data_IF_881330266794
#
_entry.id   IF_881330266794
#
_cell.length_a   1.000
_cell.length_b   1.000
_cell.length_c   1.000
_cell.angle_alpha   90.00
_cell.angle_beta   90.00
_cell.angle_gamma   90.00
#
_symmetry.space_group_name_H-M   'P 1'
#
loop_
_entity.id
_entity.type
_entity.pdbx_description
1 polymer ?
#
# COMPACT_ATOMS: atom_id res chain seq x y z
N UNK A 1 -11.76 -10.68 -66.45
CA UNK A 1 -11.29 -11.13 -65.38
C UNK A 1 -11.48 -10.45 -64.48
N UNK A 2 -11.83 -10.90 -63.45
CA UNK A 2 -12.18 -9.82 -62.04
C UNK A 2 -10.77 -10.21 -60.77
N UNK A 3 -9.93 -8.86 -61.17
CA UNK A 3 -8.49 -9.26 -60.16
C UNK A 3 -9.34 -8.59 -58.36
N UNK A 4 -9.48 -9.47 -57.95
CA UNK A 4 -10.07 -9.17 -56.65
C UNK A 4 -8.63 -8.55 -55.59
N UNK A 5 -8.75 -7.36 -55.41
CA UNK A 5 -7.25 -6.64 -54.93
C UNK A 5 -7.94 -6.74 -53.22
N UNK A 6 -6.87 -7.61 -52.55
CA UNK A 6 -7.01 -7.98 -51.30
C UNK A 6 -6.16 -6.98 -50.27
N UNK A 7 -7.10 -5.93 -50.03
CA UNK A 7 -6.84 -4.66 -49.24
C UNK A 7 -6.52 -5.63 -48.09
N UNK A 8 -5.23 -5.89 -47.58
CA UNK A 8 -4.98 -6.51 -45.89
C UNK A 8 -4.75 -4.92 -45.16
N UNK A 9 -5.86 -4.74 -44.70
CA UNK A 9 -6.28 -3.79 -43.46
C UNK A 9 -5.23 -4.42 -42.00
N UNK A 10 -4.05 -3.81 -42.20
CA UNK A 10 -2.86 -4.15 -40.89
C UNK A 10 -3.69 -3.33 -39.87
N UNK A 11 -4.36 -3.57 -39.22
CA UNK A 11 -4.80 -2.91 -37.70
C UNK A 11 -3.18 -3.30 -37.06
N UNK A 12 -2.75 -1.82 -37.12
CA UNK A 12 -1.79 -1.90 -35.95
C UNK A 12 -2.21 -1.42 -34.94
N UNK A 13 -2.66 -2.79 -34.01
CA UNK A 13 -2.80 -2.23 -32.38
C UNK A 13 -1.78 -1.62 -31.93
N UNK A 14 -1.82 -0.06 -31.61
CA UNK A 14 -0.65 0.64 -30.82
C UNK A 14 -1.47 0.34 -29.30
N UNK A 15 -0.65 -0.40 -29.53
CA UNK A 15 -0.62 -1.04 -27.17
C UNK A 15 -0.01 0.49 -26.56
N UNK A 16 -1.33 1.22 -26.82
CA UNK A 16 -0.95 2.54 -26.22
C UNK A 16 -0.37 2.00 -24.22
N UNK A 17 0.72 1.51 -23.79
CA UNK A 17 1.29 1.77 -23.17
C UNK A 17 1.11 3.34 -22.06
N UNK A 18 -0.45 3.21 -21.31
CA UNK A 18 -0.30 3.83 -20.39
C UNK A 18 0.54 3.79 -19.06
N UNK A 19 1.44 5.18 -19.32
CA UNK A 19 2.55 5.22 -17.79
C UNK A 19 1.44 5.68 -16.68
N UNK A 20 0.84 4.58 -15.58
CA UNK A 20 0.28 5.02 -14.82
C UNK A 20 0.83 5.55 -13.83
N UNK A 21 0.74 6.46 -13.16
CA UNK A 21 1.12 6.78 -12.10
C UNK A 21 0.50 6.13 -11.47
N UNK A 22 1.37 5.23 -10.36
CA UNK A 22 0.91 4.23 -9.74
C UNK A 22 0.21 4.71 -8.85
N UNK A 23 -1.31 4.32 -8.61
CA UNK A 23 -2.13 4.44 -8.49
C UNK A 23 -2.47 4.00 -7.21
N UNK A 24 -3.10 4.40 -6.01
CA UNK A 24 -3.07 4.04 -4.29
C UNK A 24 -4.16 2.80 -4.72
N UNK A 25 -3.79 2.13 -3.72
CA UNK A 25 -4.36 0.47 -3.81
C UNK A 25 -5.81 1.31 -3.38
N UNK A 26 -7.32 0.34 -3.66
CA UNK A 26 -8.38 0.40 -3.22
C UNK A 26 -8.59 -0.20 -1.59
N UNK A 27 -9.04 0.37 -0.69
CA UNK A 27 -9.53 -0.25 0.53
C UNK A 27 -10.16 -1.56 0.34
N UNK A 28 -10.60 -1.97 -0.64
CA UNK A 28 -10.74 -3.63 -0.44
C UNK A 28 -9.15 -4.56 -0.58
N UNK A 29 -8.76 -3.85 -1.71
CA UNK A 29 -7.23 -4.48 -1.62
C UNK A 29 -6.00 -4.24 -0.78
N UNK A 30 -6.29 -3.34 -0.33
CA UNK A 30 -5.77 -2.84 1.58
C UNK A 30 -5.89 -4.17 2.26
N UNK A 31 -7.13 -4.61 2.02
CA UNK A 31 -7.91 -5.26 3.60
C UNK A 31 -7.54 -6.96 3.42
N UNK A 32 -7.57 -6.87 1.69
CA UNK A 32 -7.18 -8.33 1.17
C UNK A 32 -5.66 -8.68 1.30
N UNK A 33 -5.00 -8.09 1.18
CA UNK A 33 -3.28 -7.86 1.11
C UNK A 33 -2.74 -7.59 2.74
N UNK A 34 -3.05 -7.21 3.34
CA UNK A 34 -2.25 -6.33 5.04
C UNK A 34 -3.43 -6.94 5.85
N UNK A 35 -4.84 -6.74 5.59
CA UNK A 35 -5.65 -7.09 7.08
C UNK A 35 -5.93 -8.73 7.17
N UNK A 36 -4.83 -9.38 7.03
CA UNK A 36 -5.60 -10.81 7.03
C UNK A 36 -5.04 -11.83 8.56
N UNK A 37 -4.53 -10.73 9.46
CA UNK A 37 -3.75 -11.53 10.37
C UNK A 37 -2.43 -12.16 10.36
N UNK A 38 -1.87 -12.02 9.05
CA UNK A 38 -0.78 -12.53 8.85
C UNK A 38 0.56 -11.60 9.23
N UNK A 39 1.80 -11.46 9.70
CA UNK A 39 2.54 -10.25 9.69
C UNK A 39 3.23 -10.35 8.25
N UNK A 40 3.62 -8.79 8.16
CA UNK A 40 4.40 -8.12 7.37
C UNK A 40 5.58 -7.28 7.69
N UNK A 41 6.77 -6.60 7.05
CA UNK A 41 7.49 -5.60 7.62
C UNK A 41 7.31 -4.88 7.01
N UNK A 42 7.37 -3.46 8.37
CA UNK A 42 6.90 -2.04 8.22
C UNK A 42 8.79 -1.48 8.54
N UNK A 43 8.90 -0.71 7.16
CA UNK A 43 9.99 0.32 7.44
C UNK A 43 10.12 1.53 7.56
N UNK A 44 10.47 2.35 8.67
CA UNK A 44 10.27 4.01 8.63
C UNK A 44 11.47 4.16 8.05
N UNK A 45 11.23 5.91 7.68
CA UNK A 45 12.52 6.40 7.05
C UNK A 45 13.76 6.88 7.69
N UNK A 46 13.47 6.72 9.09
CA UNK A 46 14.94 6.34 9.70
C UNK A 46 15.67 5.00 9.92
N UNK A 47 15.03 4.05 8.86
CA UNK A 47 15.49 2.83 8.79
C UNK A 47 15.15 1.40 9.92
N UNK A 48 14.12 1.90 11.03
CA UNK A 48 13.55 0.88 11.59
C UNK A 48 12.38 0.19 11.06
N UNK A 49 12.83 -1.01 11.38
CA UNK A 49 11.81 -1.88 10.91
C UNK A 49 10.87 -3.31 12.05
N UNK A 50 9.92 -3.03 11.76
CA UNK A 50 9.29 -3.48 12.50
C UNK A 50 7.94 -4.61 11.98
N UNK A 51 7.83 -6.04 12.76
CA UNK A 51 7.14 -6.82 12.41
C UNK A 51 5.48 -5.97 12.68
N UNK A 52 4.59 -6.32 11.55
CA UNK A 52 3.66 -5.48 11.65
C UNK A 52 2.32 -6.77 11.67
N UNK A 53 1.41 -6.85 12.20
CA UNK A 53 -0.06 -7.61 12.28
C UNK A 53 -1.06 -6.76 12.31
N UNK A 54 -2.26 -6.77 11.60
CA UNK A 54 -3.54 -5.85 11.05
C UNK A 54 -4.61 -7.13 11.19
N UNK A 55 -4.96 -7.74 12.37
CA UNK A 55 -6.20 -8.57 12.58
C UNK A 55 -7.34 -8.65 11.54
N UNK A 56 -8.22 -9.64 11.09
CA UNK A 56 -9.40 -8.89 10.10
C UNK A 56 -10.66 -8.11 11.49
N UNK A 57 -10.26 -8.39 12.55
CA UNK A 57 -11.07 -7.65 13.49
C UNK A 57 -11.04 -6.67 13.42
N UNK A 58 -10.42 -6.05 13.27
CA UNK A 58 -9.69 -4.37 13.58
C UNK A 58 -8.94 -3.86 14.05
N UNK A 59 -8.12 -5.21 15.17
CA UNK A 59 -6.94 -4.66 15.78
C UNK A 59 -5.49 -4.72 15.14
N UNK A 60 -4.63 -4.48 15.94
CA UNK A 60 -3.02 -4.27 14.96
C UNK A 60 -2.57 -4.11 15.77
N UNK A 61 -0.84 -4.56 15.72
CA UNK A 61 -0.31 -4.75 16.46
C UNK A 61 1.57 -4.47 15.82
N UNK A 62 2.56 -3.90 16.72
CA UNK A 62 3.71 -3.66 15.74
C UNK A 62 4.78 -4.51 17.03
N UNK A 63 5.92 -5.15 16.63
CA UNK A 63 7.02 -5.11 17.24
C UNK A 63 7.94 -4.75 16.47
N UNK A 64 9.16 -4.14 17.33
CA UNK A 64 10.73 -3.93 16.64
C UNK A 64 11.33 -5.35 16.01
N UNK A 65 11.62 -5.27 15.25
CA UNK A 65 12.81 -6.22 14.68
C UNK A 65 13.95 -6.73 14.97
N UNK A 66 14.46 -5.41 15.74
CA UNK A 66 15.34 -4.85 16.27
C UNK A 66 15.21 -4.26 17.91
N UNK A 67 15.95 -4.31 18.59
CA UNK A 67 15.82 -3.59 19.99
C UNK A 67 16.86 -2.15 19.94
N UNK A 68 16.48 -1.33 19.05
CA UNK A 68 17.74 -0.90 18.96
C UNK A 68 16.98 0.67 19.25
N UNK A 69 17.31 1.15 20.46
CA UNK A 69 17.13 3.05 21.18
C UNK A 69 15.19 2.64 21.37
N UNK A 70 14.28 3.60 21.21
CA UNK A 70 13.14 3.72 22.20
C UNK A 70 11.85 2.96 21.04
N UNK A 71 12.55 2.55 20.26
CA UNK A 71 11.06 1.46 19.54
C UNK A 71 10.71 0.15 20.68
N UNK A 72 9.52 0.59 20.87
CA UNK A 72 8.53 -0.41 21.34
C UNK A 72 7.31 -1.25 20.58
N UNK A 73 6.87 -2.28 21.54
CA UNK A 73 5.61 -3.01 20.92
C UNK A 73 4.73 -1.81 21.21
N UNK A 74 3.81 -2.03 20.38
CA UNK A 74 2.39 -0.94 20.18
C UNK A 74 1.27 -1.66 19.50
N UNK A 75 0.10 -1.33 20.38
CA UNK A 75 -0.74 -1.90 19.79
C UNK A 75 -2.14 -1.08 19.65
N UNK A 76 -2.62 -1.25 18.44
CA UNK A 76 -4.34 -0.10 18.03
C UNK A 76 -5.18 -0.80 17.15
N UNK A 77 -5.89 0.12 16.97
CA UNK A 77 -7.04 -0.42 16.26
C UNK A 77 -7.20 0.20 14.49
N UNK A 78 -7.52 -0.81 13.69
CA UNK A 78 -7.82 -0.21 12.37
C UNK A 78 -9.01 -0.01 11.69
N UNK A 79 -8.83 0.59 10.72
CA UNK A 79 -10.55 1.00 9.59
C UNK A 79 -10.10 1.33 8.67
N UNK A 80 -10.84 0.59 7.62
CA UNK A 80 -11.13 1.58 6.48
C UNK A 80 -10.96 2.88 6.14
N UNK A 81 -10.64 3.81 4.90
CA UNK A 81 -11.11 4.68 4.67
C UNK A 81 -11.66 4.94 3.08
N UNK A 82 -12.37 6.43 2.97
CA UNK A 82 -13.06 6.17 1.51
C UNK A 82 -11.63 6.30 0.33
N UNK A 83 -10.47 6.32 1.08
CA UNK A 83 -9.65 6.47 -0.34
C UNK A 83 -8.09 5.14 0.51
N UNK A 84 -8.00 4.60 1.75
CA UNK A 84 -7.25 3.47 2.39
C UNK A 84 -7.40 3.46 3.28
N UNK A 85 -6.66 3.21 4.34
CA UNK A 85 -7.08 3.12 6.11
C UNK A 85 -6.87 4.44 7.08
N UNK A 86 -7.48 4.37 8.58
CA UNK A 86 -6.92 5.05 9.46
C UNK A 86 -6.50 3.72 10.49
N UNK A 87 -5.36 4.54 11.25
CA UNK A 87 -5.05 3.73 12.26
C UNK A 87 -4.75 4.67 13.57
N UNK A 88 -5.53 3.87 14.67
CA UNK A 88 -5.57 4.58 16.51
C UNK A 88 -4.23 3.97 17.12
N UNK A 89 -3.27 4.28 17.56
CA UNK A 89 -2.73 3.71 18.14
C UNK A 89 -3.05 4.20 19.86
N UNK A 90 -2.30 3.24 20.73
CA UNK A 90 -3.19 3.54 21.99
C UNK A 90 -2.62 5.13 22.60
N UNK A 91 -3.54 5.64 23.31
CA UNK A 91 -3.36 7.10 23.76
C UNK A 91 -3.17 7.99 22.37
N UNK A 92 -3.22 7.86 21.14
CA UNK A 92 -2.88 8.51 19.74
C UNK A 92 -4.24 8.84 18.92
N UNK A 93 -4.11 9.56 18.58
CA UNK A 93 -4.95 10.37 17.28
C UNK A 93 -4.85 9.42 16.32
N UNK A 94 -6.43 9.28 15.40
CA UNK A 94 -6.20 8.28 14.64
C UNK A 94 -5.49 9.05 13.16
N UNK A 95 -5.19 8.55 12.58
CA UNK A 95 -4.35 8.95 11.29
C UNK A 95 -4.92 8.23 10.70
N UNK A 96 -4.79 8.65 9.34
CA UNK A 96 -5.33 8.16 7.72
C UNK A 96 -3.88 8.05 6.54
N UNK A 97 -4.30 7.34 5.40
CA UNK A 97 -2.85 7.20 4.86
C UNK A 97 -3.61 6.21 3.51
N UNK A 98 -3.07 6.30 2.77
CA UNK A 98 -2.94 5.41 1.77
C UNK A 98 -1.59 4.49 1.13
N UNK A 99 -1.76 3.75 0.32
CA UNK A 99 -0.89 2.99 0.17
C UNK A 99 -0.59 3.23 -1.54
N UNK A 100 0.52 2.97 -2.21
CA UNK A 100 1.59 2.79 -3.36
C UNK A 100 2.03 2.20 -3.52
N UNK A 101 1.66 1.13 -4.31
CA UNK A 101 2.52 -0.04 -5.08
C UNK A 101 4.30 0.77 -5.37
N UNK A 102 5.02 0.19 -4.73
CA UNK A 102 6.74 1.02 -4.69
C UNK A 102 7.90 0.16 -5.34
N UNK A 103 7.22 -1.39 -5.79
CA UNK A 103 8.49 -2.01 -6.08
C UNK A 103 8.02 -3.57 -6.28
N UNK A 104 8.16 -4.85 -6.24
CA UNK A 104 8.14 -6.28 -5.91
C UNK A 104 8.38 -6.23 -4.65
N UNK A 105 6.56 -6.78 -4.00
CA UNK A 105 6.64 -7.31 -2.93
C UNK A 105 6.50 -5.58 -1.86
N UNK A 106 6.72 -4.76 -2.64
CA UNK A 106 7.11 -3.58 -1.58
C UNK A 106 5.85 -2.40 -1.89
N UNK A 107 5.18 -1.44 -0.79
CA UNK A 107 4.51 -0.48 -1.01
C UNK A 107 4.78 0.60 -0.21
N UNK A 108 4.61 1.53 -0.61
CA UNK A 108 4.69 3.14 -0.15
C UNK A 108 3.01 3.16 0.83
N UNK A 109 3.72 3.66 2.21
CA UNK A 109 2.33 4.02 2.76
C UNK A 109 2.37 5.80 3.23
N UNK A 110 1.43 6.30 2.58
CA UNK A 110 1.46 7.54 2.45
C UNK A 110 0.60 8.17 3.35
N UNK A 111 0.67 9.73 4.20
CA UNK A 111 -0.02 10.06 4.86
C UNK A 111 -0.36 11.28 4.06
N UNK A 112 -1.83 11.38 4.21
CA UNK A 112 -2.47 12.47 3.42
C UNK A 112 -2.98 13.61 3.96
N UNK A 113 -2.80 14.64 5.11
CA UNK A 113 -2.69 15.29 5.56
C UNK A 113 -2.96 16.91 5.18
N UNK A 114 -2.45 16.68 3.55
CA UNK A 114 -2.16 18.06 2.82
C UNK A 114 -2.20 17.13 1.27
N UNK A 115 -1.92 18.82 0.37
CA UNK A 115 -2.03 18.27 -0.72
C UNK A 115 -0.81 17.44 -1.28
N UNK A 116 0.27 17.10 -0.31
CA UNK A 116 1.61 16.80 -0.34
C UNK A 116 1.46 15.52 0.48
N UNK A 117 1.49 14.19 -0.66
CA UNK A 117 1.28 12.85 -0.20
C UNK A 117 3.31 12.57 0.51
N UNK A 118 3.16 12.63 1.87
CA UNK A 118 4.56 12.20 2.58
C UNK A 118 4.65 10.37 2.63
N UNK A 119 5.38 9.83 2.46
CA UNK A 119 5.61 8.57 2.50
C UNK A 119 6.28 8.13 3.82
N UNK A 120 5.81 8.14 5.40
CA UNK A 120 6.00 7.68 6.48
C UNK A 120 6.06 5.59 6.43
N UNK A 121 5.98 5.53 6.01
CA UNK A 121 6.63 3.97 5.30
C UNK A 121 6.73 2.82 4.54
N UNK A 122 7.55 2.28 4.27
CA UNK A 122 7.64 1.37 3.25
C UNK A 122 7.48 -0.41 4.19
N UNK A 123 5.61 -0.74 3.33
CA UNK A 123 5.76 -2.36 3.47
C UNK A 123 6.39 -3.28 2.54
N UNK A 124 6.46 -4.60 3.44
CA UNK A 124 7.37 -5.15 2.34
C UNK A 124 6.55 -7.08 2.77
N UNK A 125 6.44 -7.69 1.91
CA UNK A 125 5.93 -9.28 2.09
C UNK A 125 7.08 -10.28 1.66
#
# INVERSE_FOLDING_TARGET
>A
MLRFGWFTFVVALVAASAVFAADTLAPSEIQATFFTGQAFTARTPSGTKFKMIFAPDGKMTREPLAQRGNASTGTGTWKLSAKGFCTTWAHSKPTCFTIVPSGENKWSVQRTATTIATTVSVWSK
#
